data_IF_526666211034
#
_entry.id   IF_526666211034
#
_cell.length_a   1.000
_cell.length_b   1.000
_cell.length_c   1.000
_cell.angle_alpha   90.00
_cell.angle_beta   90.00
_cell.angle_gamma   90.00
#
_symmetry.space_group_name_H-M   'P 1'
#
loop_
_entity.id
_entity.type
_entity.pdbx_description
1 polymer ?
#
# COMPACT_ATOMS: atom_id res chain seq x y z
N UNK A 1 -4.35 -8.43 5.83
CA UNK A 1 -3.51 -7.63 6.11
C UNK A 1 -3.18 -6.21 5.05
N UNK A 2 -2.78 -6.94 4.07
CA UNK A 2 -1.94 -6.25 2.96
C UNK A 2 -2.98 -5.02 2.29
N UNK A 3 -4.26 -5.82 2.06
CA UNK A 3 -5.39 -4.04 1.36
C UNK A 3 -5.90 -3.20 2.43
N UNK A 4 -5.81 -3.23 3.91
CA UNK A 4 -5.65 -1.95 4.50
C UNK A 4 -4.77 -1.36 4.61
N UNK A 5 -3.50 -1.96 4.66
CA UNK A 5 -1.95 -1.30 4.55
C UNK A 5 -1.99 -0.37 3.37
N UNK A 6 -2.01 -1.24 2.45
CA UNK A 6 -2.18 -0.19 0.71
C UNK A 6 -3.13 0.78 1.03
N UNK A 7 -4.35 0.28 1.41
CA UNK A 7 -5.41 1.37 1.45
C UNK A 7 -4.76 3.02 2.36
N UNK A 8 -4.49 2.49 3.03
CA UNK A 8 -4.02 3.93 3.89
C UNK A 8 -2.67 4.52 3.39
N UNK A 9 -1.98 3.82 2.70
CA UNK A 9 -0.56 4.09 1.20
C UNK A 9 -1.31 5.10 0.48
N UNK A 10 -2.32 4.60 -0.25
CA UNK A 10 -3.08 5.87 -1.18
C UNK A 10 -4.12 6.65 -0.33
N UNK A 11 -4.38 6.65 0.46
CA UNK A 11 -4.89 8.25 1.67
C UNK A 11 -4.07 8.75 2.02
N UNK A 12 -2.53 8.37 2.25
CA UNK A 12 -1.20 9.25 2.50
C UNK A 12 -0.92 9.47 1.39
N UNK A 13 -1.08 9.07 0.01
CA UNK A 13 -0.69 9.87 -0.98
C UNK A 13 -1.37 10.79 -1.70
N UNK A 14 -2.81 10.91 -1.55
CA UNK A 14 -3.67 11.74 -1.62
C UNK A 14 -4.16 12.65 -1.19
N UNK A 15 -2.98 12.69 0.92
CA UNK A 15 -3.32 13.53 1.48
C UNK A 15 -1.90 14.60 1.05
N UNK A 16 -0.92 14.26 0.85
CA UNK A 16 0.08 15.09 0.48
C UNK A 16 -0.31 16.11 -0.76
N UNK A 17 -0.23 17.45 -0.54
CA UNK A 17 -0.60 18.73 -1.29
C UNK A 17 0.74 18.91 -2.04
N UNK A 18 0.58 17.57 -3.50
CA UNK A 18 1.45 18.37 -4.46
C UNK A 18 1.04 19.61 -5.49
N UNK A 19 1.85 20.17 -5.73
CA UNK A 19 1.98 21.34 -6.90
C UNK A 19 1.98 20.62 -8.13
N UNK A 20 1.50 21.59 -9.43
CA UNK A 20 1.85 21.11 -10.69
C UNK A 20 3.00 20.38 -10.90
N UNK A 21 3.67 21.22 -10.86
CA UNK A 21 5.82 20.88 -10.78
C UNK A 21 5.94 19.60 -10.40
N UNK A 22 5.34 19.57 -9.16
CA UNK A 22 5.98 18.80 -8.25
C UNK A 22 5.26 17.01 -8.45
N UNK A 23 4.35 17.35 -8.82
CA UNK A 23 3.33 16.31 -9.92
C UNK A 23 3.98 15.69 -11.03
N UNK A 24 4.41 16.75 -12.06
CA UNK A 24 5.05 16.86 -13.07
C UNK A 24 6.34 15.83 -12.95
N UNK A 25 7.30 16.18 -12.09
CA UNK A 25 8.22 15.69 -11.77
C UNK A 25 8.13 14.61 -10.91
N UNK A 26 7.26 13.89 -10.38
CA UNK A 26 7.07 12.51 -10.00
C UNK A 26 6.95 11.84 -10.91
N UNK A 27 5.78 12.34 -12.05
CA UNK A 27 5.07 11.53 -13.08
C UNK A 27 5.90 11.36 -14.48
N UNK A 28 6.86 12.14 -14.35
CA UNK A 28 8.27 11.88 -15.52
C UNK A 28 9.33 10.71 -14.93
N UNK A 29 9.47 10.86 -13.82
CA UNK A 29 10.35 10.17 -12.74
C UNK A 29 9.74 8.42 -13.15
N UNK A 30 8.71 8.55 -12.59
CA UNK A 30 7.86 7.31 -12.10
C UNK A 30 7.89 6.85 -13.88
N UNK A 31 7.69 7.40 -14.77
CA UNK A 31 7.07 6.69 -16.20
C UNK A 31 8.47 6.16 -16.74
N UNK A 32 9.70 6.81 -16.79
CA UNK A 32 11.10 6.70 -17.13
C UNK A 32 11.98 5.96 -16.23
N UNK A 33 10.94 5.24 -14.70
CA UNK A 33 11.95 3.99 -14.28
C UNK A 33 11.29 2.66 -15.03
N UNK A 34 12.86 2.21 -15.06
CA UNK A 34 12.76 0.78 -15.37
C UNK A 34 12.35 -0.28 -14.16
N UNK A 35 11.35 -0.99 -14.12
CA UNK A 35 11.41 -2.06 -12.92
C UNK A 35 11.75 -3.24 -13.48
N UNK A 36 12.64 -3.98 -12.87
CA UNK A 36 12.66 -5.51 -13.02
C UNK A 36 11.40 -6.27 -13.24
N UNK A 37 11.63 -7.40 -14.19
CA UNK A 37 10.36 -8.32 -14.34
C UNK A 37 9.71 -9.18 -13.81
N UNK A 38 10.45 -9.10 -12.39
CA UNK A 38 9.22 -9.32 -11.15
C UNK A 38 8.27 -8.31 -10.49
N UNK A 39 8.28 -7.26 -10.89
CA UNK A 39 7.48 -6.33 -11.26
C UNK A 39 6.25 -6.76 -12.47
N UNK A 40 4.52 -6.96 -12.05
CA UNK A 40 4.11 -7.47 -13.22
C UNK A 40 3.21 -6.27 -13.64
N UNK A 41 3.82 -5.26 -12.81
CA UNK A 41 2.46 -4.14 -13.35
C UNK A 41 3.71 -2.90 -13.31
N UNK A 42 3.99 -1.92 -14.28
CA UNK A 42 4.34 -0.89 -14.74
C UNK A 42 3.04 0.00 -13.74
N UNK A 43 3.47 1.27 -12.27
CA UNK A 43 2.47 2.09 -12.03
C UNK A 43 2.34 2.77 -12.93
N UNK A 44 0.78 3.54 -12.80
CA UNK A 44 0.21 4.53 -14.32
C UNK A 44 0.80 5.54 -13.61
N UNK A 45 0.48 7.31 -14.11
CA UNK A 45 0.75 8.52 -13.89
C UNK A 45 0.32 8.36 -12.28
N UNK A 46 0.71 9.10 -11.26
CA UNK A 46 0.83 9.78 -9.95
C UNK A 46 -1.07 10.95 -9.89
N UNK A 47 -1.10 10.95 -11.20
CA UNK A 47 -2.52 11.50 -11.13
C UNK A 47 -3.76 10.88 -11.39
N UNK A 48 -3.60 9.40 -11.63
CA UNK A 48 -4.66 8.43 -11.44
C UNK A 48 -4.17 7.52 -10.73
N UNK A 49 -3.49 7.77 -9.14
CA UNK A 49 -3.42 7.23 -8.11
C UNK A 49 -4.55 6.70 -7.83
N UNK A 50 -6.02 7.56 -7.78
CA UNK A 50 -6.88 6.90 -7.29
C UNK A 50 -7.80 6.00 -8.05
N UNK A 51 -7.40 4.95 -8.78
CA UNK A 51 -7.83 4.25 -9.86
C UNK A 51 -6.76 3.16 -9.59
N UNK A 52 -5.11 3.33 -9.38
CA UNK A 52 -4.83 2.05 -9.08
C UNK A 52 -5.04 0.51 -8.66
N UNK A 53 -4.65 -0.54 -9.11
CA UNK A 53 -4.96 -1.75 -8.35
C UNK A 53 -3.70 -1.60 -7.22
N UNK A 54 -4.33 -2.82 -6.34
CA UNK A 54 -3.25 -3.24 -4.93
C UNK A 54 -1.77 -3.05 -5.61
N UNK A 55 -1.48 -4.26 -6.44
CA UNK A 55 -0.09 -4.19 -7.00
C UNK A 55 0.79 -2.75 -7.08
N UNK A 56 0.04 -1.99 -8.14
CA UNK A 56 0.64 -0.70 -8.03
C UNK A 56 1.03 0.18 -7.01
N UNK A 57 -0.15 0.27 -6.21
CA UNK A 57 -0.03 1.13 -4.82
C UNK A 57 1.17 -0.16 -4.25
N UNK A 58 1.44 -1.02 -4.05
CA UNK A 58 2.07 -2.42 -3.51
C UNK A 58 3.59 -1.91 -3.80
N UNK A 59 3.59 -1.74 -5.38
CA UNK A 59 5.32 -1.84 -5.81
C UNK A 59 5.66 -0.28 -5.49
N UNK A 60 4.72 1.18 -6.01
CA UNK A 60 4.82 2.64 -5.31
C UNK A 60 5.06 2.70 -4.15
N UNK A 61 4.38 2.25 -3.12
CA UNK A 61 4.54 2.51 -1.96
C UNK A 61 6.37 1.95 -1.00
N UNK A 62 6.16 0.68 -1.46
CA UNK A 62 7.05 0.39 -0.54
C UNK A 62 8.55 0.07 -1.78
N UNK A 63 8.49 0.72 -2.90
CA UNK A 63 10.13 0.42 -3.37
C UNK A 63 10.40 1.46 -3.83
N UNK A 64 9.59 2.09 -4.51
CA UNK A 64 9.69 3.62 -5.79
C UNK A 64 9.43 5.18 -4.62
N UNK A 65 8.27 5.05 -3.50
CA UNK A 65 8.26 6.49 -2.76
C UNK A 65 9.69 6.82 -2.34
N UNK A 66 10.80 6.20 -2.09
CA UNK A 66 12.24 6.55 -1.85
C UNK A 66 12.73 7.17 -2.45
N UNK A 67 12.45 6.85 -3.85
CA UNK A 67 13.36 7.42 -5.34
C UNK A 67 12.06 8.91 -5.87
N UNK A 68 10.93 8.69 -5.86
CA UNK A 68 9.93 9.56 -6.68
C UNK A 68 9.96 10.39 -5.80
N UNK A 69 9.99 10.36 -4.30
CA UNK A 69 9.13 11.83 -3.30
C UNK A 69 10.44 12.34 -2.48
N UNK A 70 12.03 11.72 -3.06
CA UNK A 70 13.36 12.84 -2.49
C UNK A 70 13.92 13.73 -2.62
N UNK A 71 13.11 14.45 -3.92
CA UNK A 71 13.37 15.47 -4.23
C UNK A 71 11.97 16.73 -4.25
N UNK A 72 10.98 15.99 -3.92
CA UNK A 72 10.08 16.30 -4.03
C UNK A 72 9.39 17.20 -2.13
N UNK A 73 9.76 16.22 -1.76
CA UNK A 73 8.73 16.75 -0.34
C UNK A 73 9.76 17.62 0.39
N UNK A 74 9.25 18.33 2.04
CA UNK A 74 10.01 18.59 1.99
C UNK A 74 11.20 16.82 3.19
N UNK A 75 12.12 17.94 4.23
CA UNK A 75 12.89 16.65 4.94
C UNK A 75 11.62 15.92 5.43
N UNK A 76 10.98 16.64 6.71
CA UNK A 76 10.06 16.08 7.77
C UNK A 76 9.23 15.34 6.67
N UNK A 77 8.57 15.99 5.75
CA UNK A 77 7.23 15.29 5.50
C UNK A 77 8.24 13.59 4.56
N UNK A 78 9.38 13.78 4.08
CA UNK A 78 9.67 12.79 3.10
C UNK A 78 10.40 11.42 4.51
N UNK A 79 10.95 11.95 5.80
CA UNK A 79 11.05 11.39 6.65
C UNK A 79 9.72 10.93 7.03
N UNK A 80 8.71 11.46 7.55
CA UNK A 80 7.46 10.31 7.91
C UNK A 80 6.74 9.77 7.03
N UNK A 81 6.96 9.98 5.57
CA UNK A 81 6.52 8.76 4.37
C UNK A 81 7.82 7.55 4.79
N UNK A 82 8.65 7.61 4.68
CA UNK A 82 10.03 7.08 5.17
C UNK A 82 9.89 5.83 6.29
N UNK A 83 9.39 6.62 7.46
CA UNK A 83 8.91 6.19 8.81
C UNK A 83 7.23 4.62 8.35
N UNK A 84 6.51 5.24 7.33
CA UNK A 84 5.91 4.50 7.40
C UNK A 84 6.76 3.35 6.45
N UNK A 85 6.41 3.48 5.23
CA UNK A 85 7.89 2.54 4.61
C UNK A 85 8.33 1.66 5.17
N UNK A 86 9.05 1.85 6.38
CA UNK A 86 10.27 1.08 6.83
C UNK A 86 8.92 0.13 7.79
N UNK A 87 8.19 0.49 8.34
CA UNK A 87 7.01 0.00 9.10
C UNK A 87 6.28 -1.01 8.48
N UNK A 88 6.24 -0.73 7.40
CA UNK A 88 5.19 -1.62 6.35
C UNK A 88 6.65 -2.65 5.91
N UNK A 89 7.27 -2.43 5.63
CA UNK A 89 8.90 -3.60 4.79
C UNK A 89 9.31 -4.76 6.43
N UNK A 90 9.24 -3.88 7.34
CA UNK A 90 9.36 -4.49 8.28
C UNK A 90 8.29 -5.87 8.65
N UNK A 91 7.28 -5.65 8.41
CA UNK A 91 5.88 -6.64 9.10
C UNK A 91 5.88 -7.22 7.79
N UNK A 92 6.18 -7.04 6.47
CA UNK A 92 6.90 -7.96 5.03
C UNK A 92 7.58 -8.83 5.02
N UNK A 93 8.69 -8.64 5.78
CA UNK A 93 9.96 -9.49 5.19
C UNK A 93 9.89 -10.47 6.07
N UNK A 94 9.86 -11.65 5.09
CA UNK A 94 10.47 -13.11 5.58
C UNK A 94 11.32 -13.22 6.44
N UNK A 95 12.49 -12.49 5.97
CA UNK A 95 14.02 -12.71 7.00
C UNK A 95 13.39 -12.11 8.70
N UNK A 96 14.08 -12.97 9.47
CA UNK A 96 14.32 -12.62 10.67
C UNK A 96 15.01 -11.64 11.29
N UNK A 97 14.44 -10.92 11.58
CA UNK A 97 15.61 -9.58 12.17
C UNK A 97 15.60 -9.91 13.55
N UNK A 98 16.21 -9.60 13.96
CA UNK A 98 16.36 -9.73 15.77
C UNK A 98 15.58 -8.39 16.19
N UNK A 99 14.32 -8.99 16.91
CA UNK A 99 13.53 -7.45 17.78
C UNK A 99 12.48 -7.17 16.74
N UNK A 100 12.28 -7.48 15.26
CA UNK A 100 11.76 -7.39 14.13
C UNK A 100 10.03 -6.32 14.70
N UNK A 101 9.38 -7.61 15.68
CA UNK A 101 8.36 -7.14 15.90
C UNK A 101 8.45 -5.91 16.69
N UNK A 102 8.99 -5.97 17.92
CA UNK A 102 9.40 -5.04 18.59
C UNK A 102 10.08 -3.85 17.95
N UNK A 103 10.60 -3.48 16.82
CA UNK A 103 11.02 -2.21 16.03
C UNK A 103 9.97 -1.70 15.37
N UNK A 104 8.91 -2.84 14.58
CA UNK A 104 7.80 -2.48 13.91
C UNK A 104 7.17 -1.65 14.87
N UNK A 105 6.62 -2.24 16.24
CA UNK A 105 5.94 -1.46 17.33
C UNK A 105 5.89 -0.41 17.66
N UNK A 106 7.64 -0.16 17.76
CA UNK A 106 7.88 1.18 18.16
C UNK A 106 7.26 2.37 17.03
N UNK A 107 7.86 1.68 15.44
CA UNK A 107 7.92 2.91 14.30
C UNK A 107 6.56 2.91 14.05
N UNK A 108 5.97 2.21 14.28
CA UNK A 108 4.47 2.24 14.00
C UNK A 108 3.75 3.07 15.03
N UNK A 109 3.75 2.89 16.57
CA UNK A 109 3.10 3.82 17.13
C UNK A 109 4.37 5.74 17.43
N UNK A 110 5.49 5.84 16.63
CA UNK A 110 6.07 6.99 16.50
C UNK A 110 4.98 7.45 15.10
N UNK A 111 4.99 6.99 14.43
CA UNK A 111 4.11 7.00 13.07
C UNK A 111 2.19 7.56 13.48
N UNK A 112 1.60 6.42 14.26
CA UNK A 112 0.21 6.92 14.28
C UNK A 112 0.13 8.25 15.70
N UNK A 113 0.77 8.18 16.25
CA UNK A 113 1.41 9.48 17.32
C UNK A 113 1.68 11.15 16.00
N UNK A 114 2.84 11.00 15.02
CA UNK A 114 2.98 11.80 14.36
C UNK A 114 1.85 12.35 12.95
N UNK A 115 1.48 11.31 12.66
CA UNK A 115 0.35 11.59 11.53
C UNK A 115 -0.54 12.17 11.23
N UNK A 116 -0.97 13.09 12.42
CA UNK A 116 -2.21 13.77 12.90
C UNK A 116 -1.48 14.92 12.47
N UNK A 117 -0.54 15.75 12.91
CA UNK A 117 0.35 17.09 12.45
C UNK A 117 0.92 16.84 11.18
N UNK A 118 1.42 15.68 10.51
CA UNK A 118 1.55 16.12 8.85
C UNK A 118 0.51 16.54 7.72
N UNK A 119 -0.41 14.85 8.00
CA UNK A 119 -1.84 14.94 7.40
C UNK A 119 -2.75 15.51 7.69
N UNK A 120 -2.92 16.20 8.54
CA UNK A 120 -4.32 16.26 9.64
C UNK A 120 -4.87 14.96 10.19
N UNK A 121 -5.75 15.47 11.31
CA UNK A 121 -6.29 14.81 12.15
C UNK A 121 -7.90 14.17 11.63
N UNK A 122 -7.55 14.07 10.13
CA UNK A 122 -8.82 13.24 9.57
C UNK A 122 -8.27 11.98 8.98
N UNK A 123 -7.35 11.91 9.23
CA UNK A 123 -6.08 10.88 8.49
C UNK A 123 -6.00 9.54 9.32
N UNK A 124 -5.93 10.17 10.59
CA UNK A 124 -6.34 9.12 12.14
C UNK A 124 -7.31 8.32 12.02
N UNK A 125 -7.50 7.21 11.18
CA UNK A 125 -8.71 6.48 11.02
C UNK A 125 -8.46 5.13 11.93
N UNK A 126 -9.83 4.31 12.05
CA UNK A 126 -9.79 2.96 12.44
C UNK A 126 -8.94 2.27 12.14
N UNK A 127 -8.55 2.48 10.64
CA UNK A 127 -7.45 1.27 10.02
C UNK A 127 -6.18 1.37 10.65
N UNK A 128 -5.66 2.67 11.14
CA UNK A 128 -4.74 2.83 11.58
C UNK A 128 -4.34 2.65 12.93
N UNK A 129 -5.75 2.56 13.49
CA UNK A 129 -6.03 1.60 15.08
C UNK A 129 -5.54 0.27 14.84
N UNK A 130 -6.46 -0.34 13.69
CA UNK A 130 -6.17 -1.58 13.19
C UNK A 130 -4.82 -2.12 13.16
N UNK A 131 -3.68 -1.07 12.40
CA UNK A 131 -2.20 -1.42 12.34
C UNK A 131 -1.39 -1.65 13.67
N UNK A 132 -2.06 -0.49 14.48
CA UNK A 132 -1.26 -1.32 15.78
C UNK A 132 -1.16 -2.45 16.75
N UNK A 133 -1.97 -3.46 16.17
CA UNK A 133 -2.00 -5.05 16.25
C UNK A 133 -1.34 -5.88 15.29
N UNK A 134 -0.93 -5.04 14.41
CA UNK A 134 -0.10 -5.78 13.22
C UNK A 134 1.42 -6.31 13.86
N UNK A 135 1.87 -5.46 14.90
CA UNK A 135 3.42 -5.98 15.37
C UNK A 135 2.87 -7.50 16.11
N UNK A 136 2.69 -7.32 16.70
CA UNK A 136 1.71 -8.65 17.78
C UNK A 136 1.30 -9.65 16.64
N UNK A 137 0.64 -9.42 16.14
CA UNK A 137 0.40 -10.56 15.08
C UNK A 137 1.25 -10.94 14.25
N UNK A 138 2.60 -10.18 13.80
CA UNK A 138 3.12 -10.60 13.52
C UNK A 138 4.89 -11.47 14.73
N UNK A 139 4.29 -10.96 15.39
CA UNK A 139 5.24 -11.60 17.15
C UNK A 139 4.59 -13.23 16.80
N UNK A 140 3.20 -13.14 16.54
CA UNK A 140 2.48 -14.77 16.91
C UNK A 140 2.52 -15.40 15.63
N UNK A 141 2.12 -15.09 14.51
CA UNK A 141 2.12 -15.69 13.51
C UNK A 141 3.21 -15.61 12.30
N UNK A 142 4.04 -15.10 12.31
CA UNK A 142 5.22 -14.45 11.68
C UNK A 142 5.01 -13.45 10.51
N UNK A 143 5.55 -13.56 9.47
CA UNK A 143 5.40 -12.16 8.30
C UNK A 143 3.99 -12.52 7.68
N UNK A 144 3.38 -10.61 7.39
CA UNK A 144 2.54 -10.92 6.75
C UNK A 144 1.96 -11.39 5.10
N UNK A 145 3.44 -11.70 4.31
CA UNK A 145 3.40 -12.29 3.29
C UNK A 145 2.93 -13.87 3.43
N UNK A 146 3.32 -14.62 4.55
CA UNK A 146 2.71 -15.74 4.72
C UNK A 146 1.31 -15.93 5.08
N UNK A 147 1.17 -15.01 5.78
CA UNK A 147 -0.12 -14.93 6.52
C UNK A 147 -1.62 -14.08 5.68
N UNK A 148 -0.86 -13.86 4.24
CA UNK A 148 -2.07 -13.12 3.64
C UNK A 148 -3.59 -13.70 2.95
N UNK A 149 -4.32 -13.05 2.70
CA UNK A 149 -5.22 -13.71 2.19
C UNK A 149 -5.49 -13.61 0.29
N UNK A 150 -3.90 -13.23 -0.34
CA UNK A 150 -4.26 -13.52 -1.60
C UNK A 150 -4.05 -14.51 -2.59
N UNK A 151 -3.13 -15.51 -2.24
CA UNK A 151 -3.35 -17.07 -2.64
C UNK A 151 -4.63 -17.34 -2.96
N UNK A 152 -5.16 -16.98 -2.08
CA UNK A 152 -7.13 -17.26 -1.68
C UNK A 152 -7.54 -16.99 -2.66
N UNK A 153 -7.77 -15.51 -2.63
CA UNK A 153 -8.26 -14.36 -3.18
C UNK A 153 -7.93 -14.66 -5.30
N UNK A 154 -6.59 -15.25 -5.12
CA UNK A 154 -5.99 -15.37 -6.75
C UNK A 154 -6.59 -16.75 -7.23
N UNK A 155 -7.12 -17.63 -6.50
CA UNK A 155 -7.64 -19.08 -6.51
C UNK A 155 -9.23 -18.62 -6.63
N UNK A 156 -9.82 -17.99 -5.96
CA UNK A 156 -10.95 -17.41 -6.52
C UNK A 156 -11.57 -17.36 -7.71
N UNK A 157 -11.02 -16.78 -8.13
CA UNK A 157 -10.91 -16.27 -9.35
C UNK A 157 -10.52 -17.65 -11.01
N UNK A 158 -10.25 -18.32 -9.98
CA UNK A 158 -9.80 -19.64 -11.10
C UNK A 158 -10.92 -20.85 -10.98
N UNK A 159 -11.80 -20.10 -9.58
CA UNK A 159 -13.22 -21.27 -9.83
C UNK A 159 -13.99 -20.47 -10.13
N UNK A 160 -14.29 -19.05 -9.96
CA UNK A 160 -15.37 -18.40 -10.55
C UNK A 160 -15.21 -18.49 -12.37
N UNK A 161 -13.91 -19.28 -13.12
CA UNK A 161 -14.04 -19.29 -14.56
C UNK A 161 -14.36 -20.82 -14.73
N UNK A 162 -13.98 -22.00 -13.76
CA UNK A 162 -14.51 -23.13 -14.10
C UNK A 162 -16.03 -23.29 -13.82
N UNK A 163 -16.68 -22.38 -12.71
CA UNK A 163 -18.08 -22.46 -12.42
C UNK A 163 -18.66 -22.23 -13.73
N UNK A 164 -19.48 -23.38 -14.23
CA UNK A 164 -20.33 -22.61 -15.21
C UNK A 164 -22.15 -22.42 -14.58
N UNK A 165 -22.06 -21.06 -14.52
CA UNK A 165 -23.10 -21.01 -13.45
C UNK A 165 -24.35 -21.34 -14.97
N UNK A 166 -25.93 -21.67 -14.31
CA UNK A 166 -26.40 -22.03 -15.48
C UNK A 166 -26.92 -20.63 -15.70
N UNK A 167 -26.90 -20.69 -17.47
CA UNK A 167 -27.15 -19.37 -17.89
C UNK A 167 -28.36 -18.50 -17.44
N UNK A 168 -28.64 -17.68 -17.23
CA UNK A 168 -29.23 -16.59 -16.83
C UNK A 168 -30.24 -16.27 -18.12
N UNK A 169 -31.63 -16.97 -17.90
CA UNK A 169 -32.33 -16.77 -19.19
C UNK A 169 -32.78 -15.36 -18.69
N UNK A 170 -32.07 -14.07 -19.50
CA UNK A 170 -32.60 -12.79 -20.13
C UNK A 170 -34.24 -13.01 -20.16
N UNK A 171 -34.80 -12.54 -18.89
CA UNK A 171 -36.29 -12.09 -19.24
C UNK A 171 -36.22 -11.34 -20.77
N UNK A 172 -37.37 -11.80 -21.54
CA UNK A 172 -37.81 -10.75 -22.65
C UNK A 172 -38.54 -9.76 -22.07
N UNK A 173 -37.82 -8.87 -23.01
CA UNK A 173 -38.77 -7.72 -23.17
C UNK A 173 -40.15 -7.86 -23.60
N UNK A 174 -41.41 -8.15 -23.22
CA UNK A 174 -42.36 -8.13 -23.92
C UNK A 174 -43.11 -6.40 -24.39
N UNK A 175 -43.02 -6.48 -25.71
CA UNK A 175 -43.25 -5.09 -25.88
C UNK A 175 -44.62 -4.45 -26.06
#
# INVERSE_FOLDING_TARGET
MHSSLLGQGKKILMSIDLDVRQTNIIDTTLLNLTLPDEFHRRPRSIQRCSSWKAQEYRTVILYLCPVILRDVLSADHYGHVLLFVCVIRLLHCDYIIYKQGELADILLKTYENTIGDYYGKKLSTLVLHVHRHFPKEFSLHGSSSSTSCFPLERRIRFFQRDAHGTPKKRRGMHI
#
